data_IF_565189464005
#
_entry.id   IF_565189464005
#
_cell.length_a   1.000
_cell.length_b   1.000
_cell.length_c   1.000
_cell.angle_alpha   90.00
_cell.angle_beta   90.00
_cell.angle_gamma   90.00
#
_symmetry.space_group_name_H-M   'P 1'
#
loop_
_entity.id
_entity.type
_entity.pdbx_description
1 polymer ?
#
# COMPACT_ATOMS: atom_id res chain seq x y z
N UNK A 1 -19.69 -16.63 4.52
CA UNK A 1 -18.80 -15.39 4.14
C UNK A 1 -18.67 -15.59 2.69
N UNK A 2 -18.55 -13.90 2.10
CA UNK A 2 -17.73 -13.96 0.85
C UNK A 2 -16.50 -14.04 0.85
N UNK A 3 -15.36 -13.81 2.58
CA UNK A 3 -13.98 -13.69 1.88
C UNK A 3 -13.47 -14.40 3.45
N UNK A 4 -11.55 -14.76 3.24
CA UNK A 4 -11.31 -15.74 4.02
C UNK A 4 -9.82 -14.74 4.71
N UNK A 5 -9.62 -15.08 5.75
CA UNK A 5 -8.42 -14.34 6.27
C UNK A 5 -7.57 -15.23 6.84
N UNK A 6 -6.52 -15.66 6.42
CA UNK A 6 -5.75 -16.46 6.91
C UNK A 6 -4.86 -15.92 8.17
N UNK A 7 -4.85 -15.86 9.20
CA UNK A 7 -4.40 -15.63 10.24
C UNK A 7 -3.06 -16.04 10.31
N UNK A 8 -2.26 -15.48 11.20
CA UNK A 8 -0.68 -16.10 11.31
C UNK A 8 -0.12 -17.31 10.12
N UNK A 9 -0.24 -16.19 9.16
CA UNK A 9 0.03 -17.68 8.40
C UNK A 9 1.28 -18.25 7.57
N UNK A 10 2.32 -17.69 8.36
CA UNK A 10 3.79 -17.82 8.59
C UNK A 10 3.91 -19.56 9.04
N UNK A 11 2.61 -19.19 10.01
CA UNK A 11 3.21 -21.09 11.05
C UNK A 11 2.78 -22.09 10.31
N UNK A 12 2.31 -21.75 9.09
CA UNK A 12 1.98 -23.31 8.51
C UNK A 12 1.51 -23.20 7.00
N UNK A 13 2.17 -24.22 6.48
CA UNK A 13 2.52 -24.16 4.96
C UNK A 13 1.47 -23.61 4.27
N UNK A 14 1.69 -22.47 3.31
CA UNK A 14 0.58 -21.58 2.01
C UNK A 14 -0.36 -22.78 1.54
N UNK A 15 0.18 -23.84 1.32
CA UNK A 15 -0.45 -25.67 0.61
C UNK A 15 -1.83 -24.97 0.83
N UNK A 16 -2.30 -25.38 2.43
CA UNK A 16 -3.15 -25.78 3.11
C UNK A 16 -4.12 -24.24 3.13
N UNK A 17 -3.56 -23.24 2.87
CA UNK A 17 -4.21 -22.09 2.95
C UNK A 17 -5.14 -22.48 1.30
N UNK A 18 -4.10 -23.00 0.24
CA UNK A 18 -4.73 -23.19 -0.93
C UNK A 18 -5.55 -23.97 -1.02
N UNK A 19 -5.49 -25.47 -0.26
CA UNK A 19 -6.60 -25.87 -0.44
C UNK A 19 -7.70 -25.82 0.20
N UNK A 20 -7.49 -24.95 1.40
CA UNK A 20 -9.03 -24.62 2.01
C UNK A 20 -9.83 -23.03 1.19
N UNK A 21 -8.76 -22.90 0.23
CA UNK A 21 -9.31 -21.77 -0.31
C UNK A 21 -10.35 -22.27 -1.72
N UNK A 22 -9.57 -22.96 -2.39
CA UNK A 22 -9.99 -24.04 -3.38
C UNK A 22 -11.51 -24.80 -2.81
N UNK A 23 -11.73 -25.21 -1.68
CA UNK A 23 -12.50 -26.23 -1.11
C UNK A 23 -13.84 -25.00 -0.92
N UNK A 24 -13.65 -23.76 -0.40
CA UNK A 24 -14.51 -22.88 0.04
C UNK A 24 -15.30 -21.87 -0.78
N UNK A 25 -14.42 -21.74 -2.19
CA UNK A 25 -14.26 -20.77 -3.68
C UNK A 25 -14.93 -19.01 -2.96
N UNK A 26 -13.93 -18.74 -1.80
CA UNK A 26 -14.30 -17.77 -1.16
C UNK A 26 -14.15 -16.47 -2.51
N UNK A 27 -14.99 -15.39 -2.42
CA UNK A 27 -14.51 -14.10 -3.37
C UNK A 27 -13.60 -13.76 -3.36
N UNK A 28 -12.47 -13.79 -2.01
CA UNK A 28 -11.45 -13.00 -1.46
C UNK A 28 -10.62 -14.10 -0.90
N UNK A 29 -9.66 -14.22 -0.85
CA UNK A 29 -8.38 -14.64 0.45
C UNK A 29 -7.58 -13.77 0.43
N UNK A 30 -7.03 -13.43 1.87
CA UNK A 30 -5.90 -13.03 2.46
C UNK A 30 -5.11 -13.61 3.69
N UNK A 31 -3.84 -13.87 3.04
CA UNK A 31 -3.02 -14.50 4.23
C UNK A 31 -2.23 -13.00 5.27
N UNK A 32 -2.05 -13.35 6.29
CA UNK A 32 -1.20 -12.23 7.17
C UNK A 32 0.11 -12.98 7.51
N UNK A 33 1.29 -12.83 6.32
CA UNK A 33 2.58 -13.21 6.31
C UNK A 33 3.39 -11.91 7.22
N UNK A 34 2.99 -12.21 8.35
CA UNK A 34 4.22 -10.80 9.09
C UNK A 34 5.22 -11.37 9.38
N UNK A 35 6.54 -10.86 8.95
CA UNK A 35 7.57 -11.89 9.23
C UNK A 35 8.49 -10.32 9.35
N UNK A 36 9.53 -10.83 9.25
CA UNK A 36 10.60 -9.83 10.42
C UNK A 36 11.53 -9.20 8.90
N UNK A 37 11.14 -7.66 8.58
CA UNK A 37 11.74 -6.85 8.04
C UNK A 37 13.24 -6.90 8.08
N UNK A 38 14.47 -6.67 6.97
CA UNK A 38 15.60 -6.51 7.21
C UNK A 38 16.10 -5.40 7.94
N UNK A 39 16.78 -5.17 9.10
CA UNK A 39 17.37 -4.05 10.00
C UNK A 39 18.46 -4.27 10.27
N UNK A 40 19.24 -3.15 10.23
CA UNK A 40 20.69 -2.87 11.02
C UNK A 40 20.28 -1.39 11.78
N UNK A 41 20.95 -0.38 11.74
CA UNK A 41 20.44 0.38 12.91
C UNK A 41 19.44 1.35 12.39
N UNK A 42 18.91 0.47 12.14
CA UNK A 42 17.38 1.35 11.24
C UNK A 42 16.88 0.40 10.24
N UNK A 43 15.55 0.62 10.04
CA UNK A 43 14.96 -0.62 8.31
C UNK A 43 16.07 0.22 7.32
N UNK A 44 16.75 -1.13 7.02
CA UNK A 44 17.59 -1.12 5.34
C UNK A 44 16.68 -0.94 4.51
N UNK A 45 17.07 -0.13 3.16
CA UNK A 45 16.24 -0.16 2.30
C UNK A 45 16.35 -1.04 1.58
N UNK A 46 17.21 -2.12 1.32
CA UNK A 46 16.74 -3.54 0.92
C UNK A 46 16.23 -4.49 1.42
N UNK A 47 14.68 -4.79 1.08
CA UNK A 47 13.99 -5.97 1.78
C UNK A 47 13.09 -6.67 0.74
N UNK A 48 13.78 -6.76 -0.57
CA UNK A 48 13.72 -7.89 -1.57
C UNK A 48 13.62 -8.86 -1.12
N UNK A 49 14.39 -9.88 -0.11
CA UNK A 49 14.14 -10.92 0.73
C UNK A 49 12.85 -10.91 1.58
N UNK A 50 12.34 -9.66 1.98
CA UNK A 50 11.40 -10.26 3.14
C UNK A 50 10.12 -9.97 1.74
N UNK A 51 10.22 -8.79 0.55
CA UNK A 51 8.93 -8.96 -0.43
C UNK A 51 8.74 -10.84 -0.25
N UNK A 52 9.89 -11.03 -1.47
CA UNK A 52 10.31 -12.42 -2.13
C UNK A 52 9.81 -13.91 -1.34
N UNK A 53 9.34 -13.33 0.49
CA UNK A 53 9.32 -14.51 1.03
C UNK A 53 7.39 -14.01 1.73
N UNK A 54 7.04 -13.50 1.31
CA UNK A 54 5.77 -13.00 0.93
C UNK A 54 5.16 -13.68 -0.39
N UNK A 55 5.84 -13.53 -1.67
CA UNK A 55 4.90 -13.72 -2.89
C UNK A 55 5.59 -15.53 -2.58
N UNK A 56 6.91 -16.20 -2.07
CA UNK A 56 6.69 -17.52 -1.93
C UNK A 56 5.42 -18.20 -0.99
N UNK A 57 4.82 -17.88 0.05
CA UNK A 57 4.00 -17.66 0.71
C UNK A 57 2.71 -17.40 -0.41
N UNK A 58 2.95 -16.41 -1.53
CA UNK A 58 1.74 -16.52 -2.39
C UNK A 58 1.81 -17.59 -3.11
N UNK A 59 2.86 -18.00 -3.69
CA UNK A 59 3.10 -19.24 -4.64
C UNK A 59 2.86 -20.34 -4.16
N UNK A 60 2.91 -20.87 -2.79
CA UNK A 60 2.80 -22.01 -2.12
C UNK A 60 0.85 -22.05 -2.39
N UNK A 61 0.56 -21.67 -2.12
CA UNK A 61 -1.10 -21.45 -2.13
C UNK A 61 -1.63 -21.82 -3.07
N UNK A 62 -0.86 -22.00 -4.54
CA UNK A 62 -1.11 -22.04 -5.98
C UNK A 62 -1.69 -20.56 -6.21
N UNK A 63 -0.86 -19.58 -6.14
CA UNK A 63 -1.43 -18.48 -6.50
C UNK A 63 -2.26 -17.89 -6.58
N UNK A 64 -3.45 -18.60 -5.60
CA UNK A 64 -5.25 -18.13 -5.39
C UNK A 64 -4.98 -17.02 -4.16
N UNK A 65 -4.69 -16.93 -3.35
CA UNK A 65 -4.61 -16.20 -2.50
C UNK A 65 -4.00 -14.58 -2.70
N UNK A 66 -4.20 -14.13 -1.73
CA UNK A 66 -3.49 -12.52 -1.59
C UNK A 66 -2.74 -12.88 -0.21
N UNK A 67 -1.90 -11.43 -0.54
CA UNK A 67 -1.01 -11.36 1.10
C UNK A 67 -1.15 -9.91 1.52
N UNK A 68 -0.94 -9.76 2.81
CA UNK A 68 -0.81 -8.16 3.32
C UNK A 68 0.20 -7.83 2.95
N UNK A 69 0.38 -6.86 2.52
CA UNK A 69 2.06 -5.92 2.10
C UNK A 69 2.90 -5.50 3.06
N UNK A 70 3.17 -5.90 4.06
CA UNK A 70 3.98 -6.05 4.67
C UNK A 70 5.55 -5.44 4.95
N UNK A 71 5.85 -5.52 3.41
CA UNK A 71 6.85 -5.27 3.37
C UNK A 71 6.94 -3.56 2.44
N UNK A 72 5.56 -3.09 1.93
CA UNK A 72 5.10 -1.60 1.38
C UNK A 72 4.96 -1.03 2.66
N UNK A 73 4.15 -1.53 3.60
CA UNK A 73 3.69 -0.74 5.32
C UNK A 73 4.90 -0.94 5.73
N UNK A 74 6.23 -1.41 5.98
CA UNK A 74 6.86 -0.97 6.64
C UNK A 74 8.30 0.30 5.79
N UNK A 75 8.35 0.21 4.64
CA UNK A 75 9.07 0.60 3.84
C UNK A 75 8.18 2.43 3.87
N UNK A 76 7.18 2.13 3.46
CA UNK A 76 6.05 3.56 3.18
C UNK A 76 5.99 4.00 5.04
N UNK A 77 6.01 3.77 5.58
CA UNK A 77 5.81 3.74 7.18
C UNK A 77 7.00 4.28 7.65
N UNK A 78 8.37 4.21 7.05
CA UNK A 78 10.28 4.71 7.51
C UNK A 78 9.85 5.67 6.17
N UNK A 79 9.76 6.01 5.28
CA UNK A 79 9.58 6.94 4.11
C UNK A 79 8.79 8.39 4.68
N UNK A 80 7.64 8.26 5.50
CA UNK A 80 6.96 9.02 5.59
C UNK A 80 7.26 9.83 7.36
N UNK A 81 7.72 8.86 7.59
CA UNK A 81 8.21 9.58 9.11
C UNK A 81 9.54 9.85 9.44
N UNK A 82 10.52 9.94 8.32
CA UNK A 82 11.83 10.42 8.64
C UNK A 82 12.20 11.12 7.04
N UNK A 83 11.11 11.45 6.24
CA UNK A 83 10.86 11.79 4.85
C UNK A 83 12.62 11.39 3.96
N UNK A 84 12.15 10.48 3.80
CA UNK A 84 12.80 9.63 2.91
C UNK A 84 12.42 8.95 1.51
N UNK A 85 11.61 9.27 1.15
CA UNK A 85 10.86 8.98 0.23
C UNK A 85 11.51 8.38 -1.28
N UNK A 86 12.99 8.61 -1.58
CA UNK A 86 13.79 7.95 -2.15
C UNK A 86 13.79 6.13 -1.91
N UNK A 87 13.71 5.77 -0.50
CA UNK A 87 12.57 4.16 -0.40
C UNK A 87 11.95 4.02 -0.60
N UNK A 88 10.92 4.34 -2.11
CA UNK A 88 9.85 4.12 -2.43
C UNK A 88 10.33 3.43 -3.90
N UNK A 89 11.19 3.37 -4.02
CA UNK A 89 11.43 2.66 -5.14
C UNK A 89 13.14 2.04 -5.21
N UNK A 90 12.31 0.55 -6.00
CA UNK A 90 13.79 -0.44 -5.83
C UNK A 90 14.82 0.12 -6.80
N UNK A 91 16.12 -1.05 -6.87
CA UNK A 91 16.86 -0.52 -7.68
C UNK A 91 16.60 -0.76 -9.13
N UNK A 92 15.22 -1.72 -9.41
CA UNK A 92 15.19 -1.76 -11.10
C UNK A 92 13.51 -0.37 -11.68
N UNK A 93 13.61 0.21 -10.44
CA UNK A 93 12.87 1.26 -10.76
C UNK A 93 11.02 0.77 -10.12
N UNK A 94 11.29 -0.03 -9.44
CA UNK A 94 9.47 -0.55 -9.27
C UNK A 94 9.53 0.51 -7.75
N UNK A 95 8.24 -0.01 -7.38
CA UNK A 95 7.61 0.22 -5.72
C UNK A 95 8.54 -1.01 -4.97
N UNK A 96 8.80 -1.12 -3.95
CA UNK A 96 9.79 -1.51 -3.17
C UNK A 96 9.31 -2.81 -2.76
N UNK A 97 7.77 -2.85 -2.54
CA UNK A 97 7.23 -4.07 -1.95
C UNK A 97 6.04 -5.49 -2.37
N UNK A 98 5.66 -5.58 -2.39
CA UNK A 98 4.70 -7.07 -3.00
C UNK A 98 3.60 -6.30 -4.66
N UNK A 99 3.65 -5.09 -4.44
CA UNK A 99 2.61 -4.53 -5.37
C UNK A 99 3.80 -4.13 -6.47
N UNK A 100 5.49 -4.10 -6.42
CA UNK A 100 6.29 -4.07 -7.39
C UNK A 100 6.48 -5.59 -8.12
N UNK A 101 6.15 -7.20 -7.41
CA UNK A 101 6.26 -8.06 -7.82
C UNK A 101 5.16 -8.50 -8.27
N UNK A 102 4.14 -8.63 -7.37
CA UNK A 102 3.07 -8.94 -7.86
C UNK A 102 1.79 -8.22 -7.30
N UNK A 103 1.68 -7.00 -8.28
CA UNK A 103 0.36 -6.04 -7.66
C UNK A 103 -1.26 -6.36 -7.58
N UNK A 104 -1.66 -7.45 -8.50
CA UNK A 104 -2.85 -8.71 -8.64
C UNK A 104 -2.99 -9.21 -6.80
N UNK A 105 -1.70 -9.49 -5.95
CA UNK A 105 -2.33 -10.56 -5.24
C UNK A 105 -1.55 -9.37 -3.84
N UNK A 106 -0.60 -8.62 -3.92
CA UNK A 106 -0.89 -7.18 -2.61
C UNK A 106 -1.84 -6.99 -2.42
N UNK A 107 -2.33 -6.98 -0.77
CA UNK A 107 -3.08 -6.09 0.02
C UNK A 107 -2.46 -5.23 0.46
N UNK A 108 -2.32 -3.58 0.20
CA UNK A 108 -1.91 -2.72 1.08
C UNK A 108 -2.62 -2.21 1.71
N UNK A 109 -1.97 -1.92 3.05
CA UNK A 109 -2.03 -1.35 4.12
C UNK A 109 -1.70 -0.22 4.95
N UNK A 110 -1.57 0.46 6.04
CA UNK A 110 -0.84 1.14 6.29
C UNK A 110 -1.10 0.76 8.33
N UNK A 111 -2.56 0.50 8.15
CA UNK A 111 -2.33 -0.20 10.01
C UNK A 111 -3.64 -1.05 9.95
N UNK A 112 -3.86 -1.89 10.55
CA UNK A 112 -4.76 -3.11 11.10
C UNK A 112 -4.93 -2.90 12.62
N UNK A 113 -5.37 -4.08 13.20
CA UNK A 113 -5.93 -4.27 15.01
C UNK A 113 -4.42 -4.18 15.23
N UNK A 114 -3.16 -4.96 14.82
CA UNK A 114 -2.06 -5.71 15.61
C UNK A 114 -1.44 -4.03 15.27
N UNK A 115 -1.19 -3.30 14.74
CA UNK A 115 -0.29 -2.55 14.41
C UNK A 115 -0.49 -1.22 14.87
N UNK A 116 -2.00 -0.59 14.47
CA UNK A 116 -2.41 0.49 15.11
C UNK A 116 -2.70 0.57 16.35
N UNK A 117 -3.72 1.51 16.25
CA UNK A 117 -4.63 2.17 17.81
C UNK A 117 -5.22 0.54 18.70
N UNK A 118 -5.54 -0.05 18.16
CA UNK A 118 -6.01 -1.22 19.10
C UNK A 118 -5.05 -1.86 19.75
N UNK A 119 -3.77 -2.75 19.12
CA UNK A 119 -2.64 -2.93 19.97
C UNK A 119 -1.71 -2.49 20.27
N UNK A 120 -1.27 -1.54 19.21
CA UNK A 120 -0.32 -0.51 18.71
C UNK A 120 1.22 -1.02 18.94
N UNK A 121 1.22 -2.34 18.23
CA UNK A 121 2.29 -3.17 18.34
C UNK A 121 3.26 -2.82 17.37
N UNK A 122 3.16 -1.69 16.11
CA UNK A 122 4.17 -1.29 14.93
C UNK A 122 3.10 -0.09 14.19
N UNK A 123 2.53 1.08 15.09
CA UNK A 123 1.75 2.04 14.47
C UNK A 123 2.73 3.09 13.41
N UNK A 124 1.52 3.52 12.33
CA UNK A 124 1.97 4.60 11.50
C UNK A 124 2.45 5.50 12.11
N UNK A 125 2.75 6.77 12.14
CA UNK A 125 2.99 8.13 12.39
C UNK A 125 1.82 8.90 11.78
N UNK A 126 1.28 9.12 13.93
CA UNK A 126 -0.36 9.61 13.39
C UNK A 126 -0.17 10.56 12.60
N UNK A 127 0.87 11.66 12.54
CA UNK A 127 0.31 12.62 11.48
C UNK A 127 0.59 12.83 10.13
N UNK A 128 1.04 11.05 9.56
CA UNK A 128 1.07 10.84 8.41
C UNK A 128 0.56 9.68 7.73
N UNK A 129 -0.69 9.73 8.69
CA UNK A 129 -2.11 8.85 8.11
C UNK A 129 -2.17 9.29 7.13
N UNK A 130 -2.70 10.35 6.35
CA UNK A 130 -3.47 10.73 5.40
C UNK A 130 -2.46 10.64 4.21
N UNK A 131 -1.09 10.70 4.48
CA UNK A 131 -0.03 10.57 3.83
C UNK A 131 0.15 9.37 2.94
N UNK A 132 0.60 8.02 4.32
CA UNK A 132 0.35 6.63 4.18
C UNK A 132 -1.18 6.46 3.14
N UNK A 133 -2.31 6.68 3.87
CA UNK A 133 -3.63 6.52 2.51
C UNK A 133 -3.25 7.21 0.91
N UNK A 134 -2.55 7.94 1.00
CA UNK A 134 -2.78 8.79 -0.43
C UNK A 134 -2.05 7.83 -1.36
N UNK A 135 -0.58 7.17 -0.70
CA UNK A 135 0.08 6.18 -1.14
C UNK A 135 -1.03 4.82 -1.46
N UNK A 136 -1.54 4.59 -0.58
CA UNK A 136 -1.82 2.88 -0.71
C UNK A 136 -3.54 2.80 -1.55
N UNK A 137 -4.35 4.30 -1.26
CA UNK A 137 -4.90 4.11 -2.11
C UNK A 137 -5.09 4.43 -3.33
N UNK A 138 -4.30 5.06 -3.78
CA UNK A 138 -3.61 5.75 -5.44
C UNK A 138 -2.94 4.77 -5.81
N UNK A 139 -2.66 3.87 -5.58
CA UNK A 139 -1.29 2.84 -5.92
C UNK A 139 -1.77 1.43 -6.45
N UNK A 140 -1.17 0.28 -7.13
CA UNK A 140 -1.72 -1.17 -7.50
C UNK A 140 -2.00 -1.43 -6.20
N UNK A 141 -2.44 -2.64 -6.04
CA UNK A 141 -2.64 -3.82 -4.93
C UNK A 141 -4.00 -3.42 -4.44
N UNK A 142 -4.34 -4.25 -3.70
CA UNK A 142 -5.91 -3.68 -3.11
C UNK A 142 -5.64 -3.25 -2.10
N UNK A 143 -6.21 -1.76 -1.73
CA UNK A 143 -6.32 -1.28 -0.64
C UNK A 143 -6.73 -1.73 0.58
N UNK A 144 -6.75 -2.01 2.03
CA UNK A 144 -6.96 -1.75 2.84
C UNK A 144 -7.17 -1.07 3.79
N UNK A 145 -8.36 -0.20 4.54
CA UNK A 145 -8.70 0.81 5.44
C UNK A 145 -8.54 0.54 6.67
N UNK A 146 -7.98 0.81 7.22
CA UNK A 146 -8.05 0.43 9.03
C UNK A 146 -9.61 0.52 10.17
N UNK A 147 -10.26 0.55 10.14
CA UNK A 147 -11.81 0.60 11.35
C UNK A 147 -11.09 2.20 11.82
N UNK A 148 -10.65 2.08 12.53
CA UNK A 148 -10.19 3.12 13.45
C UNK A 148 -9.94 4.77 12.75
N UNK A 149 -9.38 4.11 11.74
CA UNK A 149 -8.83 5.59 11.12
C UNK A 149 -9.98 6.20 10.49
N UNK A 150 -11.06 4.99 9.97
CA UNK A 150 -12.03 5.92 9.15
C UNK A 150 -13.62 6.30 10.17
N UNK A 151 -13.64 5.64 11.09
CA UNK A 151 -14.36 5.80 12.14
C UNK A 151 -14.07 6.85 13.59
N UNK A 152 -12.87 6.47 14.05
CA UNK A 152 -12.60 7.01 15.42
C UNK A 152 -11.70 8.21 15.09
N UNK A 153 -11.08 8.06 14.08
CA UNK A 153 -10.00 9.78 13.62
C UNK A 153 -10.56 10.83 13.55
N UNK A 154 -11.48 10.89 13.56
CA UNK A 154 -12.64 12.06 13.08
C UNK A 154 -12.77 12.50 11.54
N UNK A 155 -13.73 13.53 11.38
CA UNK A 155 -13.68 13.85 10.27
C UNK A 155 -13.00 14.20 8.81
N UNK A 156 -12.05 14.76 9.75
CA UNK A 156 -10.97 15.44 8.45
C UNK A 156 -10.53 14.60 7.84
N UNK A 157 -10.06 13.16 8.87
CA UNK A 157 -9.30 12.36 8.40
C UNK A 157 -10.40 11.24 7.37
N UNK A 158 -11.23 11.30 7.54
CA UNK A 158 -12.21 10.50 6.83
C UNK A 158 -12.56 11.22 6.02
N UNK A 159 -12.51 12.56 5.42
CA UNK A 159 -13.23 13.34 4.60
C UNK A 159 -12.07 13.11 3.32
N UNK A 160 -10.64 13.44 3.98
CA UNK A 160 -9.22 12.46 2.92
C UNK A 160 -9.70 11.32 2.61
N UNK A 161 -10.25 10.44 3.46
CA UNK A 161 -10.21 8.70 2.88
C UNK A 161 -11.38 8.47 1.97
N UNK A 162 -11.96 9.30 1.99
CA UNK A 162 -13.58 9.35 1.19
C UNK A 162 -13.31 9.50 -0.63
N UNK A 163 -12.52 10.99 -0.16
CA UNK A 163 -12.07 11.74 -1.37
C UNK A 163 -11.10 11.14 -2.12
N UNK A 164 -9.97 10.31 -1.60
CA UNK A 164 -9.53 9.49 -1.83
C UNK A 164 -9.77 7.99 -2.65
N UNK A 165 -10.62 7.21 -1.80
CA UNK A 165 -11.62 6.05 -2.47
C UNK A 165 -12.49 6.66 -3.67
N UNK A 166 -12.77 7.73 -3.39
CA UNK A 166 -13.64 7.84 -4.93
C UNK A 166 -13.12 8.71 -5.81
N UNK A 167 -11.30 9.24 -5.62
CA UNK A 167 -10.62 9.15 -6.55
C UNK A 167 -10.41 8.08 -7.20
N UNK A 168 -9.77 6.57 -6.53
CA UNK A 168 -9.31 5.99 -6.78
C UNK A 168 -10.21 5.05 -7.78
N UNK A 169 -11.94 5.44 -7.90
CA UNK A 169 -12.95 4.74 -8.66
C UNK A 169 -12.99 5.33 -9.84
N UNK A 170 -13.22 6.82 -9.68
CA UNK A 170 -13.24 7.86 -10.82
C UNK A 170 -12.60 7.37 -11.92
N UNK A 171 -10.62 7.58 -11.04
CA UNK A 171 -9.80 7.43 -12.23
C UNK A 171 -9.77 5.68 -12.90
N UNK A 172 -10.38 5.02 -12.12
CA UNK A 172 -10.44 3.07 -12.58
C UNK A 172 -9.45 2.94 -12.51
N UNK A 173 -8.53 3.49 -10.98
CA UNK A 173 -7.46 2.45 -10.32
C UNK A 173 -8.30 1.07 -9.64
N UNK A 174 -6.90 -0.12 -10.30
CA UNK A 174 -7.16 -1.42 -10.00
C UNK A 174 -5.67 -2.20 -9.89
N UNK A 175 -5.93 -3.29 -8.93
CA UNK A 175 -4.92 -4.13 -8.28
C UNK A 175 -3.78 -4.38 -9.31
N UNK A 176 -3.76 -3.96 -10.70
CA UNK A 176 -3.39 -4.83 -11.82
C UNK A 176 -2.80 -2.35 -12.55
N UNK A 177 -3.21 -1.88 -12.26
CA UNK A 177 -3.11 -0.75 -12.69
C UNK A 177 -1.36 -0.30 -12.66
N UNK A 178 -1.00 0.10 -13.98
CA UNK A 178 -0.11 0.41 -14.48
C UNK A 178 0.62 1.63 -13.47
N UNK A 179 2.14 1.71 -12.96
CA UNK A 179 2.38 2.50 -12.23
C UNK A 179 3.95 3.06 -12.64
N UNK A 180 3.68 4.14 -12.32
CA UNK A 180 5.45 5.00 -13.33
C UNK A 180 5.95 6.11 -12.13
N UNK A 181 6.89 5.93 -11.07
CA UNK A 181 7.83 6.55 -10.73
C UNK A 181 8.10 7.49 -11.34
N UNK A 182 8.08 8.64 -11.44
CA UNK A 182 8.30 9.70 -11.90
C UNK A 182 9.34 10.72 -10.95
N UNK A 183 9.69 10.22 -9.88
CA UNK A 183 10.53 11.03 -8.74
C UNK A 183 10.73 10.26 -7.14
N UNK A 184 11.81 10.12 -6.28
CA UNK A 184 11.42 9.70 -5.89
C UNK A 184 13.38 10.17 -5.41
N UNK A 185 13.19 10.59 -3.89
CA UNK A 185 13.99 11.76 -3.60
C UNK A 185 13.92 11.75 -1.94
N UNK A 186 14.59 12.45 -1.47
CA UNK A 186 14.56 13.46 0.22
C UNK A 186 13.32 14.03 0.41
N UNK A 187 13.08 14.55 -0.69
CA UNK A 187 11.64 15.69 -0.43
C UNK A 187 10.92 15.39 -1.40
N UNK A 188 10.49 14.45 -2.08
CA UNK A 188 9.84 13.87 -3.07
C UNK A 188 9.63 12.92 -3.45
N UNK A 189 8.06 11.80 -3.10
CA UNK A 189 7.51 10.93 -4.10
C UNK A 189 6.71 11.31 -5.48
N UNK A 190 6.36 11.26 -6.78
CA UNK A 190 5.91 11.48 -7.37
C UNK A 190 5.20 9.98 -8.22
N UNK A 191 4.14 9.71 -8.70
CA UNK A 191 3.80 8.33 -9.44
C UNK A 191 3.04 9.24 -10.55
N UNK A 192 2.72 8.64 -11.63
CA UNK A 192 1.64 8.34 -12.38
C UNK A 192 1.02 7.04 -12.47
N UNK A 193 -0.12 6.96 -12.18
CA UNK A 193 -1.27 5.55 -11.95
C UNK A 193 -2.39 5.53 -12.80
N UNK A 194 -2.02 4.53 -14.04
CA UNK A 194 -2.65 4.45 -15.18
C UNK A 194 -2.04 5.56 -15.64
N UNK A 195 -3.48 5.72 -16.68
CA UNK A 195 -3.72 7.24 -17.68
C UNK A 195 -3.99 8.60 -16.83
N UNK A 196 -4.96 8.65 -15.58
CA UNK A 196 -5.48 9.61 -15.22
C UNK A 196 -5.13 9.91 -13.79
N UNK A 197 -4.33 9.56 -12.82
CA UNK A 197 -4.07 9.28 -11.23
C UNK A 197 -2.85 9.84 -11.55
N UNK A 198 -2.60 11.18 -10.82
CA UNK A 198 -1.12 11.17 -10.64
C UNK A 198 -1.40 11.86 -9.23
N UNK A 199 0.10 11.47 -8.25
CA UNK A 199 0.18 11.32 -6.34
C UNK A 199 1.80 11.88 -6.42
N UNK A 200 1.78 12.88 -5.32
CA UNK A 200 2.76 13.04 -4.61
C UNK A 200 2.72 12.99 -3.50
N UNK A 201 3.65 13.02 -2.76
CA UNK A 201 4.19 13.00 -1.32
C UNK A 201 5.28 13.79 -1.01
N UNK A 202 5.35 14.57 -0.24
CA UNK A 202 6.70 15.76 0.30
C UNK A 202 6.35 17.08 -0.18
N UNK A 203 7.29 17.80 0.20
CA UNK A 203 7.37 19.32 0.22
C UNK A 203 7.49 20.25 -0.78
N UNK A 204 8.25 19.25 -2.01
CA UNK A 204 8.47 19.40 -2.93
C UNK A 204 7.25 19.83 -3.64
N UNK A 205 7.36 21.53 -4.63
CA UNK A 205 6.11 21.91 -5.55
C UNK A 205 6.36 20.84 -7.02
N UNK A 206 6.67 19.91 -7.00
CA UNK A 206 6.44 18.96 -8.39
C UNK A 206 4.68 18.50 -8.44
N UNK A 207 4.63 18.87 -9.88
CA UNK A 207 2.79 19.13 -10.17
C UNK A 207 2.78 17.96 -11.69
N UNK A 208 1.93 17.08 -12.02
CA UNK A 208 2.03 16.44 -13.38
C UNK A 208 2.36 17.44 -14.62
N UNK A 209 3.18 17.05 -15.59
CA UNK A 209 3.36 17.56 -16.53
C UNK A 209 2.24 17.69 -17.69
N UNK A 210 1.51 18.44 -18.44
CA UNK A 210 0.75 18.58 -19.81
C UNK A 210 -0.82 18.97 -18.86
N UNK A 211 -1.82 19.48 -20.45
CA UNK A 211 -2.81 19.52 -19.75
C UNK A 211 -3.79 18.92 -18.86
N UNK A 212 -4.77 19.36 -18.34
CA UNK A 212 -5.86 18.92 -18.10
C UNK A 212 -5.69 17.74 -16.78
N UNK A 213 -4.79 17.91 -15.80
CA UNK A 213 -5.12 17.79 -14.82
C UNK A 213 -5.74 18.85 -13.91
N UNK A 214 -6.24 18.25 -12.82
CA UNK A 214 -7.14 18.83 -11.70
C UNK A 214 -6.84 18.41 -10.55
N UNK A 215 -6.26 19.45 -9.58
CA UNK A 215 -6.23 18.19 -7.81
C UNK A 215 -7.76 17.62 -7.97
N UNK A 216 -7.67 16.24 -7.22
CA UNK A 216 -8.97 15.94 -6.77
C UNK A 216 -9.01 15.44 -5.30
N UNK A 217 -8.53 15.72 -4.60
CA UNK A 217 -7.92 15.65 -2.97
C UNK A 217 -6.75 16.12 -2.78
N UNK A 218 -5.76 16.60 -1.66
CA UNK A 218 -5.07 16.95 -0.87
C UNK A 218 -4.90 16.63 0.51
N UNK A 219 -3.70 16.94 1.31
CA UNK A 219 -4.10 17.17 2.83
C UNK A 219 -2.24 17.29 2.70
N UNK A 220 -2.10 17.33 4.44
CA UNK A 220 -0.64 17.69 4.79
C UNK A 220 0.85 16.87 3.85
N UNK A 221 1.54 17.78 3.03
CA UNK A 221 2.35 17.12 2.21
C UNK A 221 1.99 16.20 1.26
N UNK A 222 0.85 16.12 0.73
CA UNK A 222 0.55 15.27 -0.12
C UNK A 222 -0.79 15.80 -1.08
N UNK A 223 -0.67 15.30 -2.67
CA UNK A 223 -1.57 15.79 -3.32
C UNK A 223 -2.01 15.06 -4.11
N UNK A 224 -2.85 15.13 -4.77
CA UNK A 224 -3.51 13.79 -6.10
C UNK A 224 -4.14 14.51 -6.62
N UNK A 225 -4.21 14.37 -8.03
CA UNK A 225 -4.89 14.63 -9.26
C UNK A 225 -5.23 13.73 -9.69
N UNK A 226 -6.54 14.32 -10.91
CA UNK A 226 -7.50 13.33 -11.85
C UNK A 226 -7.14 13.88 -13.22
N UNK A 227 -6.73 13.56 -14.44
CA UNK A 227 -7.30 13.85 -15.94
C UNK A 227 -8.44 13.74 -16.30
N UNK A 228 -9.20 14.13 -16.30
CA UNK A 228 -10.71 14.18 -17.25
C UNK A 228 -9.99 13.82 -19.00
N UNK A 229 -10.81 13.00 -18.99
CA UNK A 229 -10.88 12.46 -20.89
C UNK A 229 -11.55 13.39 -21.64
#
# INVERSE_FOLDING_TARGET
>A
FGGIRFDFSKGYGGEFAGQYTRACMPEFAVGEYWDTLNYGQGLEYDQDAHRQRIVDWIDSTGGICTAFDFTTKGILQEACGRSEFWRLVDKKGRAPGVIGLWPGRAVTFIDNHDTGSTQSHWPFPSNKVGMGYAYTLTHPGTPSVFWDHYFDWGDDLRNQLQGLMDTRTKAGVHARSKLEIVAATDSVYAALVGDKLAMKMGNDGWTPSGDGWAVAVSGDGWCVWTKDC
#
